data_IF_326629723061
#
_entry.id   IF_326629723061
#
_cell.length_a   1.000
_cell.length_b   1.000
_cell.length_c   1.000
_cell.angle_alpha   90.00
_cell.angle_beta   90.00
_cell.angle_gamma   90.00
#
_symmetry.space_group_name_H-M   'P 1'
#
loop_
_entity.id
_entity.type
_entity.pdbx_description
1 polymer ?
#
# COMPACT_ATOMS: atom_id res chain seq x y z
N UNK A 1 3.39 24.99 -12.30
CA UNK A 1 4.31 24.22 -12.97
C UNK A 1 5.11 23.52 -11.14
N UNK A 2 5.59 24.36 -10.87
CA UNK A 2 6.37 23.75 -8.99
C UNK A 2 5.46 22.77 -8.33
N UNK A 3 4.56 23.45 -7.98
CA UNK A 3 3.71 22.48 -7.21
C UNK A 3 2.81 21.52 -7.60
N UNK A 4 2.61 20.92 -8.84
CA UNK A 4 2.17 19.95 -8.85
C UNK A 4 3.55 18.27 -9.06
N UNK A 5 4.63 19.25 -9.41
CA UNK A 5 6.38 18.60 -9.40
C UNK A 5 6.22 18.12 -7.88
N UNK A 6 5.97 19.27 -6.78
CA UNK A 6 6.67 18.62 -5.55
C UNK A 6 5.22 18.02 -4.89
N UNK A 7 4.45 17.87 -5.65
CA UNK A 7 2.69 17.25 -4.48
C UNK A 7 3.15 15.51 -5.60
N UNK A 8 3.48 15.87 -6.72
CA UNK A 8 3.66 14.12 -7.37
C UNK A 8 4.44 13.19 -6.81
N UNK A 9 5.81 14.60 -6.29
CA UNK A 9 7.01 13.50 -5.60
C UNK A 9 6.53 13.35 -4.21
N UNK A 10 6.15 14.14 -3.76
CA UNK A 10 5.23 13.52 -2.32
C UNK A 10 4.23 11.94 -2.02
N UNK A 11 3.69 12.21 -3.23
CA UNK A 11 2.79 11.41 -3.49
C UNK A 11 3.20 9.90 -4.18
N UNK A 12 4.03 10.23 -4.45
CA UNK A 12 5.02 8.82 -5.11
C UNK A 12 6.02 7.91 -3.99
N UNK A 13 6.52 9.13 -3.40
CA UNK A 13 7.31 8.38 -1.81
C UNK A 13 6.40 8.01 -0.61
N UNK A 14 5.45 8.57 -0.68
CA UNK A 14 4.15 7.85 -0.23
C UNK A 14 3.59 6.74 -0.31
N UNK A 15 3.24 6.64 -1.80
CA UNK A 15 2.56 5.65 -2.74
C UNK A 15 3.47 4.29 -2.27
N UNK A 16 5.16 4.34 -2.54
CA UNK A 16 5.57 3.75 -2.26
C UNK A 16 5.86 3.01 -0.78
N UNK A 17 6.37 3.89 -0.06
CA UNK A 17 6.24 3.68 0.90
C UNK A 17 4.81 3.00 2.19
N UNK A 18 3.66 3.28 1.67
CA UNK A 18 2.56 2.27 1.97
C UNK A 18 2.47 0.90 1.58
N UNK A 19 3.12 1.17 -0.05
CA UNK A 19 3.43 -0.43 -0.50
C UNK A 19 4.26 -1.21 0.12
N UNK A 20 5.32 -1.08 0.13
CA UNK A 20 6.61 -1.68 1.31
C UNK A 20 6.14 -1.57 2.42
N UNK A 21 5.55 -0.96 3.15
CA UNK A 21 4.61 -1.31 4.91
C UNK A 21 4.10 -2.45 4.08
N UNK A 22 2.83 -2.73 3.37
CA UNK A 22 1.80 -3.82 3.27
C UNK A 22 2.45 -4.94 2.72
N UNK A 23 3.85 -4.56 2.15
CA UNK A 23 4.34 -6.30 1.47
C UNK A 23 5.11 -6.64 2.76
N UNK A 24 5.70 -6.09 3.76
CA UNK A 24 6.38 -6.14 5.01
C UNK A 24 5.31 -6.46 6.12
N UNK A 25 4.21 -6.18 6.07
CA UNK A 25 3.08 -6.99 6.88
C UNK A 25 2.39 -7.90 6.15
N UNK A 26 2.18 -8.19 4.87
CA UNK A 26 1.31 -9.61 4.39
C UNK A 26 2.58 -10.48 4.42
N UNK A 27 3.71 -10.45 4.39
CA UNK A 27 4.85 -11.24 4.26
C UNK A 27 5.28 -11.73 5.76
N UNK A 28 5.13 -10.96 7.11
CA UNK A 28 5.46 -11.22 8.31
C UNK A 28 4.65 -11.88 9.15
N UNK A 29 3.42 -10.84 9.05
CA UNK A 29 2.07 -11.12 9.76
C UNK A 29 1.04 -11.79 8.75
N UNK A 30 1.52 -12.80 8.71
CA UNK A 30 0.56 -13.64 7.81
C UNK A 30 -0.91 -13.75 8.14
N UNK A 31 -1.10 -13.46 9.34
CA UNK A 31 -2.50 -13.32 10.01
C UNK A 31 -3.65 -12.00 10.10
N UNK A 32 -2.88 -11.46 9.69
CA UNK A 32 -3.97 -9.85 9.70
C UNK A 32 -4.37 -9.93 8.62
N UNK A 33 -5.52 -9.57 8.40
CA UNK A 33 -6.63 -9.01 7.08
C UNK A 33 -6.15 -8.52 6.36
N UNK A 34 -6.17 -8.53 5.36
CA UNK A 34 -6.11 -7.84 4.18
C UNK A 34 -7.09 -6.71 3.92
N UNK A 35 -8.14 -6.64 4.19
CA UNK A 35 -8.45 -5.04 4.78
C UNK A 35 -8.08 -4.59 5.62
N UNK A 36 -7.64 -4.93 7.17
CA UNK A 36 -6.68 -4.13 7.95
C UNK A 36 -5.58 -3.24 7.60
N UNK A 37 -5.05 -4.31 6.66
CA UNK A 37 -3.75 -3.47 5.83
C UNK A 37 -4.09 -2.14 5.28
N UNK A 38 -5.15 -2.51 4.15
CA UNK A 38 -5.69 -1.43 3.67
C UNK A 38 -6.04 -0.20 4.15
N UNK A 39 -6.96 -0.40 5.46
CA UNK A 39 -7.76 0.39 5.85
C UNK A 39 -6.42 1.33 6.76
N UNK A 40 -5.23 0.79 6.87
CA UNK A 40 -4.26 1.30 7.94
C UNK A 40 -3.75 1.83 6.83
N UNK A 41 -3.50 2.02 5.87
CA UNK A 41 -2.61 2.54 4.85
C UNK A 41 -3.25 3.89 3.72
N UNK A 42 -4.94 3.76 4.13
CA UNK A 42 -5.62 4.50 3.74
C UNK A 42 -6.14 5.76 4.98
N UNK A 43 -6.06 5.29 5.70
CA UNK A 43 -5.70 6.18 7.22
C UNK A 43 -4.22 6.91 7.31
N UNK A 44 -3.28 6.44 7.25
CA UNK A 44 -2.04 7.31 7.12
C UNK A 44 -1.63 8.00 5.84
N UNK A 45 -2.52 7.76 4.56
CA UNK A 45 -2.93 8.73 3.45
C UNK A 45 -3.47 9.62 3.96
N UNK A 46 -4.15 9.49 4.49
CA UNK A 46 -5.22 11.16 5.23
C UNK A 46 -4.42 11.65 5.92
N UNK A 47 -3.88 11.01 7.13
CA UNK A 47 -2.62 11.96 8.38
C UNK A 47 -1.55 12.50 7.62
N UNK A 48 -1.31 12.47 6.56
CA UNK A 48 0.25 12.58 5.46
C UNK A 48 -0.32 13.53 5.16
N UNK A 49 -1.51 13.60 4.08
CA UNK A 49 -2.10 14.52 3.43
C UNK A 49 -2.79 16.37 4.03
N UNK A 50 -3.23 15.70 5.07
CA UNK A 50 -3.37 16.45 6.29
C UNK A 50 -2.64 17.76 7.26
N UNK A 51 -1.43 16.67 7.24
CA UNK A 51 -0.22 17.07 7.63
C UNK A 51 0.32 18.54 7.10
N UNK A 52 0.59 17.59 5.79
CA UNK A 52 1.17 18.70 4.92
C UNK A 52 0.18 20.12 4.04
N UNK A 53 -1.31 19.73 4.79
CA UNK A 53 -2.23 20.56 4.14
C UNK A 53 -2.76 20.52 2.75
N UNK A 54 -2.88 19.48 2.08
CA UNK A 54 -3.65 19.33 1.08
C UNK A 54 -4.68 17.93 1.37
N UNK A 55 -6.03 19.21 1.75
CA UNK A 55 -7.06 18.59 2.46
C UNK A 55 -8.12 18.52 1.38
N UNK A 56 -7.92 19.39 0.31
CA UNK A 56 -8.79 19.05 -0.74
C UNK A 56 -8.83 17.94 -1.55
N UNK A 57 -7.71 17.33 -1.06
CA UNK A 57 -7.54 15.95 -1.92
C UNK A 57 -6.71 14.66 -0.90
N UNK A 58 -7.56 14.55 0.28
CA UNK A 58 -7.51 13.96 0.88
C UNK A 58 -8.00 12.18 0.72
N UNK A 59 -9.14 12.47 0.23
CA UNK A 59 -10.05 11.00 -0.47
C UNK A 59 -8.81 10.18 -1.50
N UNK A 60 -8.60 11.35 -2.48
CA UNK A 60 -7.32 11.17 -3.65
C UNK A 60 -6.09 9.93 -2.68
N UNK A 61 -5.50 10.65 -2.02
CA UNK A 61 -4.56 10.15 -0.90
C UNK A 61 -4.98 8.80 -0.50
N UNK A 62 -6.15 8.69 0.26
CA UNK A 62 -6.97 7.43 0.98
C UNK A 62 -6.70 6.69 0.00
N UNK A 63 -7.66 6.91 -1.22
CA UNK A 63 -7.69 6.27 -2.47
C UNK A 63 -6.43 5.31 -2.91
N UNK A 64 -5.81 5.96 -3.52
CA UNK A 64 -4.52 6.26 -3.40
C UNK A 64 -3.69 5.08 -2.90
N UNK A 65 -3.28 5.39 -1.67
CA UNK A 65 -2.87 4.18 -0.82
C UNK A 65 -3.49 2.79 -0.28
N UNK A 66 -4.66 3.16 -0.51
CA UNK A 66 -5.77 1.53 -0.18
C UNK A 66 -5.18 1.20 -1.50
N UNK A 67 -5.47 1.45 -2.96
CA UNK A 67 -4.99 0.83 -3.98
C UNK A 67 -3.76 0.02 -3.88
N UNK A 68 -2.98 0.98 -3.92
CA UNK A 68 -1.56 0.22 -4.00
C UNK A 68 -1.24 -0.39 -2.79
N UNK A 69 -1.44 -0.51 -1.42
CA UNK A 69 -1.86 -1.08 -0.73
C UNK A 69 -2.33 -2.35 -1.04
N UNK A 70 -3.28 -3.04 -1.44
CA UNK A 70 -4.21 -3.78 -2.34
C UNK A 70 -3.67 -5.00 -2.90
N UNK A 71 -2.56 -3.91 -4.38
CA UNK A 71 -1.69 -4.43 -5.19
C UNK A 71 -0.61 -5.34 -3.97
N UNK A 72 0.29 -4.20 -3.39
CA UNK A 72 1.47 -5.52 -2.51
C UNK A 72 0.53 -6.31 -1.65
N UNK A 73 -0.37 -6.46 -1.10
CA UNK A 73 -0.78 -7.59 -0.55
C UNK A 73 -1.20 -8.83 -1.70
N UNK A 74 -1.83 -8.47 -2.38
CA UNK A 74 -2.39 -9.00 -3.60
C UNK A 74 -1.02 -9.52 -4.22
N UNK A 75 0.54 -9.23 -4.55
CA UNK A 75 1.42 -9.94 -5.13
C UNK A 75 1.69 -10.65 -4.17
N UNK A 76 1.56 -10.69 -3.02
CA UNK A 76 2.38 -11.24 -1.61
C UNK A 76 1.55 -12.78 -2.04
N UNK A 77 0.06 -12.56 -1.72
CA UNK A 77 -0.91 -13.59 -1.84
C UNK A 77 -0.56 -14.38 -2.97
N UNK A 78 0.09 -13.83 -4.33
CA UNK A 78 -0.17 -14.88 -5.43
C UNK A 78 1.44 -15.45 -5.51
N UNK A 79 2.43 -14.63 -4.92
CA UNK A 79 3.48 -15.39 -4.71
C UNK A 79 3.43 -16.73 -3.61
N UNK A 80 3.05 -16.30 -2.54
CA UNK A 80 2.76 -17.32 -1.25
C UNK A 80 1.98 -18.76 -2.65
N UNK A 81 1.09 -18.53 -3.33
CA UNK A 81 0.22 -19.22 -3.71
C UNK A 81 1.19 -20.18 -4.62
N UNK A 82 1.59 -19.33 -5.55
CA UNK A 82 3.27 -20.21 -6.59
C UNK A 82 3.83 -20.98 -6.34
N UNK A 83 4.20 -20.52 -4.78
CA UNK A 83 5.48 -20.90 -3.91
C UNK A 83 4.98 -22.65 -3.31
N UNK A 84 3.49 -22.37 -2.72
CA UNK A 84 3.08 -23.83 -2.89
C UNK A 84 2.94 -24.72 -3.45
N UNK A 85 2.39 -24.20 -4.96
CA UNK A 85 2.02 -24.77 -6.32
C UNK A 85 3.32 -25.58 -6.53
N UNK A 86 4.43 -24.84 -6.27
CA UNK A 86 6.06 -25.29 -7.02
C UNK A 86 6.11 -26.57 -5.99
N UNK A 87 5.96 -26.31 -4.63
CA UNK A 87 6.34 -27.24 -3.71
C UNK A 87 5.73 -28.72 -3.82
N UNK A 88 4.31 -28.40 -4.07
CA UNK A 88 3.56 -29.90 -4.72
C UNK A 88 3.90 -30.80 -5.91
N UNK A 89 4.52 -29.89 -6.69
CA UNK A 89 4.61 -30.55 -8.16
C UNK A 89 6.48 -31.21 -7.89
N UNK A 90 7.23 -30.73 -6.75
CA UNK A 90 8.69 -31.05 -6.42
C UNK A 90 8.69 -32.53 -5.48
N UNK A 91 7.34 -32.62 -4.75
CA UNK A 91 7.35 -33.70 -3.84
C UNK A 91 6.32 -34.90 -4.16
#
# INVERSE_FOLDING_TARGET
MEFLLIFGVHFFIMGSASMLLSLVVSSVAKKIPFLVTILGCMLLGVMYASTIGFSELLWLTALFNGVLSAVAVGLVKLSDYAGEKAERFDG
#
